data_IF_043611060568
#
_entry.id   IF_043611060568
#
_cell.length_a   1.000
_cell.length_b   1.000
_cell.length_c   1.000
_cell.angle_alpha   90.00
_cell.angle_beta   90.00
_cell.angle_gamma   90.00
#
_symmetry.space_group_name_H-M   'P 1'
#
loop_
_entity.id
_entity.type
_entity.pdbx_description
1 polymer ?
#
# COMPACT_ATOMS: atom_id res chain seq x y z
N UNK A 1 35.46 -16.30 -17.83
CA UNK A 1 34.51 -15.29 -16.92
C UNK A 1 33.73 -14.39 -18.22
N UNK A 2 32.50 -15.07 -18.32
CA UNK A 2 31.88 -14.28 -19.45
C UNK A 2 30.85 -13.38 -18.60
N UNK A 3 30.83 -11.91 -19.47
CA UNK A 3 30.25 -10.91 -19.16
C UNK A 3 28.54 -11.35 -19.47
N UNK A 4 27.48 -11.42 -18.49
CA UNK A 4 26.39 -11.65 -18.74
C UNK A 4 25.83 -10.38 -18.63
N UNK A 5 25.76 -9.55 -20.13
CA UNK A 5 24.87 -8.71 -20.48
C UNK A 5 23.64 -8.83 -19.35
N UNK A 6 22.89 -7.85 -18.67
CA UNK A 6 21.56 -7.80 -17.44
C UNK A 6 20.53 -7.64 -18.85
N UNK A 7 20.12 -9.28 -18.67
CA UNK A 7 18.71 -9.25 -19.68
C UNK A 7 17.73 -8.50 -19.00
N UNK A 8 17.08 -7.32 -19.47
CA UNK A 8 16.33 -6.53 -19.16
C UNK A 8 14.76 -6.99 -18.83
N UNK A 9 14.37 -6.09 -18.14
CA UNK A 9 13.02 -6.69 -17.47
C UNK A 9 11.82 -6.90 -19.15
N UNK A 10 11.51 -8.06 -19.13
CA UNK A 10 10.26 -7.99 -20.30
C UNK A 10 8.58 -7.74 -19.83
N UNK A 11 9.04 -6.43 -19.72
CA UNK A 11 7.57 -5.47 -19.83
C UNK A 11 6.65 -6.30 -20.75
N UNK A 12 6.98 -6.16 -21.92
CA UNK A 12 6.04 -7.03 -22.91
C UNK A 12 5.34 -8.20 -22.60
N UNK A 13 6.39 -9.35 -22.47
CA UNK A 13 6.33 -11.01 -21.72
C UNK A 13 5.32 -10.82 -20.26
N UNK A 14 5.15 -9.78 -19.34
CA UNK A 14 4.35 -9.61 -18.27
C UNK A 14 3.04 -9.07 -18.95
N UNK A 15 2.78 -7.67 -19.47
CA UNK A 15 1.97 -7.52 -20.06
C UNK A 15 0.70 -7.96 -20.69
N UNK A 16 1.08 -9.43 -20.87
CA UNK A 16 0.32 -10.27 -21.86
C UNK A 16 -0.27 -11.30 -21.00
N UNK A 17 0.30 -11.46 -19.33
CA UNK A 17 -0.62 -11.89 -18.55
C UNK A 17 -1.53 -11.26 -17.96
N UNK A 18 -1.72 -10.14 -18.12
CA UNK A 18 -2.61 -9.14 -17.72
C UNK A 18 -3.70 -8.94 -18.97
N UNK A 19 -4.75 -9.31 -18.67
CA UNK A 19 -6.13 -9.63 -19.77
C UNK A 19 -6.68 -7.94 -20.35
N UNK A 20 -6.94 -7.03 -19.00
CA UNK A 20 -7.58 -6.74 -18.98
C UNK A 20 -6.81 -5.00 -20.17
N UNK A 21 -5.72 -5.61 -20.10
CA UNK A 21 -4.86 -4.37 -20.59
C UNK A 21 -4.70 -4.32 -22.02
N UNK A 22 -5.16 -5.24 -23.21
CA UNK A 22 -5.59 -5.49 -24.28
C UNK A 22 -6.71 -5.14 -24.24
N UNK A 23 -7.70 -4.35 -23.96
CA UNK A 23 -8.87 -3.54 -23.91
C UNK A 23 -8.60 -2.15 -24.98
N UNK A 24 -9.50 -1.90 -25.75
CA UNK A 24 -9.68 -0.64 -25.61
C UNK A 24 -10.65 0.38 -25.15
N UNK A 25 -10.50 1.43 -24.73
CA UNK A 25 -11.30 2.45 -24.49
C UNK A 25 -11.41 3.58 -25.03
N UNK A 26 -12.83 4.06 -24.87
CA UNK A 26 -12.48 5.09 -26.04
C UNK A 26 -12.62 5.18 -27.59
N UNK A 27 -12.15 3.92 -27.92
CA UNK A 27 -11.81 3.75 -29.37
C UNK A 27 -10.31 3.94 -29.20
N UNK A 28 -9.70 3.68 -27.98
CA UNK A 28 -7.81 3.49 -28.46
C UNK A 28 -7.53 2.78 -27.35
N UNK A 29 -6.57 2.37 -27.76
CA UNK A 29 -5.90 1.13 -26.65
C UNK A 29 -5.53 1.52 -25.57
N UNK A 30 -6.10 0.79 -24.54
CA UNK A 30 -5.82 1.32 -22.91
C UNK A 30 -4.24 1.46 -22.31
N UNK A 31 -3.72 2.80 -21.91
CA UNK A 31 -2.57 3.23 -21.44
C UNK A 31 -3.12 3.27 -19.37
N UNK A 32 -2.80 2.43 -19.24
CA UNK A 32 -3.06 2.57 -17.50
C UNK A 32 -2.61 2.89 -16.80
N UNK A 33 -2.38 3.90 -16.21
CA UNK A 33 -1.37 4.67 -15.72
C UNK A 33 -2.21 5.14 -14.16
N UNK A 34 -2.50 4.36 -13.35
CA UNK A 34 -3.30 4.80 -11.61
C UNK A 34 -3.40 3.51 -11.27
N UNK A 35 -1.96 3.27 -10.78
CA UNK A 35 -1.68 1.87 -10.41
C UNK A 35 -1.52 2.04 -9.34
N UNK A 36 -0.81 3.11 -8.83
CA UNK A 36 -1.04 3.99 -7.07
C UNK A 36 -2.34 4.39 -6.29
N UNK A 37 -3.29 3.93 -7.21
CA UNK A 37 -4.82 3.45 -6.75
C UNK A 37 -5.27 2.38 -6.93
N UNK A 38 -4.94 0.84 -7.73
CA UNK A 38 -5.44 -0.12 -7.77
C UNK A 38 -4.60 -0.70 -8.82
N UNK A 39 -3.66 -1.79 -8.98
CA UNK A 39 -3.60 -2.47 -9.94
C UNK A 39 -3.90 -3.76 -10.76
N UNK A 40 -3.29 -3.25 -12.15
CA UNK A 40 -4.51 -4.75 -12.67
C UNK A 40 -3.83 -6.27 -12.29
N UNK A 41 -4.69 -7.06 -12.61
CA UNK A 41 -4.70 -8.09 -12.34
C UNK A 41 -4.10 -9.63 -13.33
N UNK A 42 -3.13 -10.37 -12.72
CA UNK A 42 -2.41 -11.43 -14.19
C UNK A 42 -3.75 -12.34 -14.07
N UNK A 43 -3.62 -13.42 -14.96
CA UNK A 43 -4.55 -14.50 -15.52
C UNK A 43 -4.83 -15.52 -14.39
N UNK A 44 -3.67 -15.64 -14.16
CA UNK A 44 -2.80 -16.55 -12.75
C UNK A 44 -4.13 -16.31 -11.18
N UNK A 45 -3.97 -15.10 -11.15
CA UNK A 45 -5.03 -14.52 -10.12
C UNK A 45 -6.50 -14.67 -10.12
N UNK A 46 -6.76 -14.22 -11.30
CA UNK A 46 -8.31 -14.06 -11.65
C UNK A 46 -9.00 -15.76 -11.96
N UNK A 47 -7.86 -16.72 -12.11
CA UNK A 47 -7.69 -18.03 -12.43
C UNK A 47 -8.24 -18.39 -10.55
N UNK A 48 -6.98 -18.60 -10.04
CA UNK A 48 -7.15 -19.12 -8.69
C UNK A 48 -8.69 -18.86 -7.91
N UNK A 49 -9.17 -17.51 -7.92
CA UNK A 49 -10.40 -17.07 -7.57
C UNK A 49 -11.61 -18.02 -8.45
N UNK A 50 -11.67 -18.20 -9.91
CA UNK A 50 -12.43 -18.96 -10.20
C UNK A 50 -12.67 -20.55 -9.69
N UNK A 51 -11.41 -21.00 -9.87
CA UNK A 51 -10.79 -22.70 -9.55
C UNK A 51 -11.26 -22.67 -7.69
N UNK A 52 -10.92 -21.82 -7.17
CA UNK A 52 -11.63 -21.66 -5.51
C UNK A 52 -13.12 -22.33 -5.74
N UNK A 53 -13.58 -21.15 -6.38
CA UNK A 53 -15.40 -21.05 -6.16
C UNK A 53 -15.69 -22.62 -7.25
N UNK A 54 -15.25 -23.09 -8.26
CA UNK A 54 -15.92 -24.08 -8.68
C UNK A 54 -15.19 -25.29 -8.36
N UNK A 55 -14.58 -25.51 -7.70
CA UNK A 55 -13.65 -26.77 -7.01
C UNK A 55 -13.68 -26.89 -5.84
N UNK A 56 -13.06 -26.03 -5.10
CA UNK A 56 -12.96 -26.20 -3.31
C UNK A 56 -13.94 -25.20 -2.33
N UNK A 57 -14.51 -24.29 -2.97
CA UNK A 57 -16.09 -23.98 -2.09
C UNK A 57 -16.14 -24.28 -1.13
N UNK A 58 -15.78 -23.65 0.36
CA UNK A 58 -16.10 -24.37 1.46
C UNK A 58 -15.58 -23.37 2.44
N UNK A 59 -16.48 -23.27 3.88
CA UNK A 59 -15.48 -22.52 5.14
C UNK A 59 -14.57 -22.98 5.52
N UNK A 60 -13.65 -22.44 6.23
CA UNK A 60 -11.94 -23.11 6.51
C UNK A 60 -11.80 -23.06 8.31
N UNK A 61 -10.86 -23.95 8.40
CA UNK A 61 -10.93 -24.10 10.07
C UNK A 61 -11.42 -25.52 10.31
N UNK A 62 -13.03 -25.16 10.53
CA UNK A 62 -13.90 -25.82 11.45
C UNK A 62 -14.60 -27.20 11.21
N UNK A 63 -14.24 -27.32 9.53
CA UNK A 63 -15.45 -28.14 8.76
C UNK A 63 -14.32 -29.77 8.89
N UNK A 64 -14.87 -31.00 9.02
CA UNK A 64 -14.51 -32.29 8.77
C UNK A 64 -14.71 -32.84 7.91
N UNK A 65 -14.60 -32.23 6.76
CA UNK A 65 -14.69 -32.50 5.24
C UNK A 65 -13.77 -31.90 4.64
N UNK A 66 -13.49 -32.95 3.14
CA UNK A 66 -12.11 -33.05 2.46
C UNK A 66 -12.53 -31.03 1.30
N UNK A 67 -13.54 -31.04 1.51
CA UNK A 67 -13.67 -29.34 0.95
C UNK A 67 -13.02 -28.32 1.64
N UNK A 68 -13.46 -28.34 2.88
CA UNK A 68 -13.04 -27.64 4.31
C UNK A 68 -11.70 -27.95 4.67
N UNK A 69 -11.30 -29.37 4.59
CA UNK A 69 -9.23 -29.50 4.47
C UNK A 69 -8.82 -28.84 2.95
N UNK A 70 -9.43 -28.65 1.85
CA UNK A 70 -8.55 -28.02 0.95
C UNK A 70 -8.97 -26.50 0.92
N UNK A 71 -10.25 -25.99 1.13
CA UNK A 71 -9.99 -24.65 1.02
C UNK A 71 -9.59 -24.25 2.43
N UNK A 72 -9.18 -24.72 3.48
CA UNK A 72 -8.27 -24.38 5.14
C UNK A 72 -6.57 -24.26 4.20
N UNK A 73 -6.54 -25.22 3.46
CA UNK A 73 -4.82 -25.76 3.37
C UNK A 73 -4.43 -24.30 2.60
N UNK A 74 -5.56 -24.10 1.38
CA UNK A 74 -4.92 -22.87 0.81
C UNK A 74 -5.32 -21.57 1.24
N UNK A 75 -5.57 -21.21 1.92
CA UNK A 75 -6.07 -20.52 2.61
C UNK A 75 -5.17 -19.69 3.88
N UNK A 76 -4.18 -21.39 4.49
CA UNK A 76 -3.71 -21.00 5.49
C UNK A 76 -2.14 -20.83 4.79
N UNK A 77 -1.92 -21.28 3.33
CA UNK A 77 -1.06 -21.52 2.68
C UNK A 77 -0.70 -19.72 2.10
N UNK A 78 -1.55 -19.15 1.77
CA UNK A 78 -1.21 -17.72 1.85
C UNK A 78 -0.54 -17.14 2.47
N UNK A 79 -1.39 -17.59 4.07
CA UNK A 79 -0.32 -16.76 5.08
C UNK A 79 1.25 -16.91 5.30
N UNK A 80 1.40 -18.13 4.90
CA UNK A 80 2.79 -18.52 4.79
C UNK A 80 3.78 -17.82 3.52
N UNK A 81 2.79 -17.67 2.24
CA UNK A 81 3.70 -16.66 1.24
C UNK A 81 3.76 -15.28 1.88
N UNK A 82 2.70 -14.66 2.38
CA UNK A 82 2.77 -13.29 3.26
C UNK A 82 4.00 -13.23 3.81
N UNK A 83 4.47 -14.08 4.78
CA UNK A 83 5.52 -13.72 5.34
C UNK A 83 6.68 -14.28 5.26
N UNK A 84 6.92 -15.06 4.48
CA UNK A 84 8.18 -14.89 3.15
C UNK A 84 8.06 -13.94 2.17
N UNK A 85 6.76 -13.16 1.79
CA UNK A 85 7.29 -12.03 0.72
C UNK A 85 7.86 -10.78 1.78
N UNK A 86 7.15 -10.72 3.11
CA UNK A 86 8.03 -9.54 3.65
C UNK A 86 9.34 -10.10 4.88
N UNK A 87 9.37 -11.26 4.67
CA UNK A 87 10.45 -11.72 5.65
C UNK A 87 10.45 -11.36 7.30
N UNK A 88 8.62 -11.53 7.50
CA UNK A 88 8.33 -12.01 8.57
C UNK A 88 9.04 -13.43 9.41
N UNK A 89 8.73 -13.47 11.12
CA UNK A 89 10.03 -14.14 11.70
C UNK A 89 8.58 -15.60 11.66
N UNK A 90 7.25 -15.37 11.53
CA UNK A 90 6.37 -15.91 11.98
C UNK A 90 4.92 -15.82 10.96
N UNK A 91 4.34 -16.83 10.59
CA UNK A 91 2.78 -16.53 9.95
C UNK A 91 2.01 -16.01 10.87
N UNK A 92 2.01 -16.56 12.17
CA UNK A 92 1.14 -16.09 13.25
C UNK A 92 0.71 -14.84 13.15
N UNK A 93 2.13 -13.76 12.57
CA UNK A 93 1.99 -12.66 12.90
C UNK A 93 1.36 -11.53 11.71
N UNK A 94 0.93 -12.47 11.37
CA UNK A 94 0.60 -11.88 9.55
C UNK A 94 -1.63 -12.33 9.98
N UNK A 95 -2.08 -10.75 10.35
CA UNK A 95 -3.20 -10.83 10.18
C UNK A 95 -4.12 -10.30 9.28
N UNK A 96 -5.83 -11.45 8.63
CA UNK A 96 -5.97 -11.33 7.17
C UNK A 96 -7.11 -9.62 8.33
N UNK A 97 -6.81 -8.69 7.22
CA UNK A 97 -7.98 -7.45 6.91
C UNK A 97 -8.63 -7.40 5.71
N UNK A 98 -9.28 -6.34 5.50
CA UNK A 98 -9.84 -5.77 4.17
C UNK A 98 -8.94 -4.94 3.61
N UNK A 99 -7.88 -4.46 3.70
CA UNK A 99 -7.05 -3.65 3.52
C UNK A 99 -6.20 -3.09 4.33
N UNK A 100 -5.17 -1.91 3.83
CA UNK A 100 -4.66 -1.09 4.59
C UNK A 100 -5.50 -0.31 5.53
N UNK A 101 -6.41 0.17 5.30
CA UNK A 101 -7.19 1.06 6.18
C UNK A 101 -8.00 0.88 7.39
N UNK A 102 -8.44 -0.92 7.09
CA UNK A 102 -8.69 -1.88 8.22
C UNK A 102 -7.87 -2.09 9.33
N UNK A 103 -6.56 -2.61 9.12
CA UNK A 103 -5.39 -2.71 9.59
C UNK A 103 -4.78 -1.18 10.61
N UNK A 104 -4.62 -0.66 9.82
CA UNK A 104 -4.36 0.86 10.69
C UNK A 104 -5.38 0.89 11.76
N UNK A 105 -6.57 0.61 11.23
CA UNK A 105 -8.12 1.10 12.44
C UNK A 105 -7.78 -0.29 13.43
N UNK A 106 -7.06 -1.11 13.49
CA UNK A 106 -7.23 -2.44 14.28
C UNK A 106 -6.05 -2.22 15.25
N UNK A 107 -5.41 -1.80 14.79
CA UNK A 107 -4.17 -1.10 15.94
C UNK A 107 -4.47 -0.11 16.26
N UNK A 108 -5.06 1.15 15.59
CA UNK A 108 -5.53 2.08 16.61
C UNK A 108 -6.48 1.76 17.43
N UNK A 109 -7.17 0.89 17.25
CA UNK A 109 -8.49 0.78 18.47
C UNK A 109 -8.45 0.22 19.43
N UNK A 110 -6.80 -1.25 18.60
CA UNK A 110 -6.72 -2.53 19.52
C UNK A 110 -5.70 -1.96 20.58
N UNK A 111 -4.52 -1.26 20.15
CA UNK A 111 -3.33 -0.99 20.59
C UNK A 111 -3.68 0.72 21.15
N UNK A 112 -4.36 1.63 20.41
CA UNK A 112 -4.27 3.22 20.81
C UNK A 112 -5.11 3.15 21.91
N UNK A 113 -6.05 2.59 21.51
CA UNK A 113 -6.98 2.70 23.06
C UNK A 113 -6.37 1.92 24.22
N UNK A 114 -5.72 0.70 24.19
CA UNK A 114 -5.37 0.26 25.76
C UNK A 114 -4.59 1.16 25.95
N UNK A 115 -3.56 2.21 25.38
CA UNK A 115 -1.52 2.14 25.75
C UNK A 115 -1.87 3.54 25.40
N UNK A 116 -2.36 4.64 24.39
CA UNK A 116 -2.93 6.33 24.94
C UNK A 116 -3.43 6.84 25.99
N UNK A 117 -2.96 7.43 26.93
CA UNK A 117 -3.53 8.48 27.69
C UNK A 117 -3.73 10.10 27.32
N UNK A 118 -3.85 10.48 28.19
CA UNK A 118 -4.07 12.27 28.21
C UNK A 118 -2.63 12.89 27.99
N UNK A 119 -2.26 13.31 27.12
CA UNK A 119 -1.33 14.16 26.55
C UNK A 119 -0.10 13.48 25.95
N UNK A 120 -0.60 11.97 25.66
CA UNK A 120 0.31 11.17 24.85
C UNK A 120 0.06 11.99 23.19
N UNK A 121 1.27 11.87 22.47
CA UNK A 121 1.28 12.08 21.09
C UNK A 121 1.03 11.20 20.15
N UNK A 122 0.85 11.20 18.96
CA UNK A 122 0.98 10.42 17.79
C UNK A 122 1.43 11.33 16.78
N UNK A 123 2.72 10.84 16.03
CA UNK A 123 2.82 11.38 15.10
C UNK A 123 2.87 10.60 13.90
N UNK A 124 2.57 11.67 12.66
CA UNK A 124 2.20 11.07 11.27
C UNK A 124 2.74 11.62 10.45
N UNK A 125 3.62 11.46 9.29
CA UNK A 125 3.89 12.07 8.11
C UNK A 125 2.95 13.20 7.57
N UNK A 126 3.66 14.79 7.36
CA UNK A 126 2.30 15.36 6.80
C UNK A 126 1.83 14.79 5.15
N UNK A 127 2.51 13.84 4.52
CA UNK A 127 2.28 13.78 3.46
C UNK A 127 1.74 12.18 3.57
N UNK A 128 0.53 12.08 4.89
CA UNK A 128 0.62 10.51 5.05
C UNK A 128 -1.27 10.25 4.19
N UNK A 129 -1.46 9.72 3.75
CA UNK A 129 -2.81 8.74 3.07
C UNK A 129 -3.63 8.84 4.46
N UNK A 130 -5.15 9.38 4.01
CA UNK A 130 -6.03 9.49 5.10
C UNK A 130 -6.15 8.65 6.03
N UNK A 131 -6.00 7.12 5.23
CA UNK A 131 -6.11 6.19 6.12
C UNK A 131 -5.27 5.96 7.43
N UNK A 132 -3.93 6.76 7.39
CA UNK A 132 -3.13 6.68 8.20
C UNK A 132 -2.97 7.90 8.99
N UNK A 133 -3.92 8.91 9.02
CA UNK A 133 -4.04 9.97 9.59
C UNK A 133 -5.31 9.69 10.67
N UNK A 134 -6.79 9.43 9.80
CA UNK A 134 -8.03 9.63 10.37
C UNK A 134 -7.83 8.64 11.47
N UNK A 135 -7.74 7.20 11.38
CA UNK A 135 -8.05 6.64 13.04
C UNK A 135 -7.14 6.81 13.98
N UNK A 136 -6.14 7.30 13.77
CA UNK A 136 -5.53 8.06 14.98
C UNK A 136 -6.18 9.45 15.45
N UNK A 137 -6.60 10.21 14.60
CA UNK A 137 -7.41 11.38 15.16
C UNK A 137 -8.36 10.80 16.23
N UNK A 138 -9.41 9.78 15.09
CA UNK A 138 -10.67 9.09 16.33
C UNK A 138 -10.43 8.66 17.82
N UNK A 139 -8.98 8.11 17.72
CA UNK A 139 -8.62 7.64 19.01
C UNK A 139 -8.17 8.39 19.79
N UNK A 140 -6.91 9.30 19.07
CA UNK A 140 -6.54 10.58 20.29
C UNK A 140 -7.22 11.14 20.88
N UNK A 141 -8.79 11.72 20.46
CA UNK A 141 -10.08 12.42 20.97
C UNK A 141 -10.47 11.72 21.94
N UNK A 142 -10.53 10.58 21.85
CA UNK A 142 -11.13 9.70 23.18
C UNK A 142 -10.17 9.69 24.24
N UNK A 143 -8.95 9.33 23.93
CA UNK A 143 -7.87 9.15 25.01
C UNK A 143 -7.17 10.34 25.49
N UNK A 144 -7.76 11.35 24.87
CA UNK A 144 -6.73 12.65 25.13
C UNK A 144 -5.64 13.05 24.58
N UNK A 145 -5.30 11.92 23.74
CA UNK A 145 -3.99 12.24 23.06
C UNK A 145 -4.08 13.14 22.02
N UNK A 146 -2.74 13.42 21.36
CA UNK A 146 -2.91 14.31 19.83
C UNK A 146 -2.51 13.34 18.79
N UNK A 147 -2.48 14.10 17.42
CA UNK A 147 -1.39 13.69 16.54
C UNK A 147 -1.55 15.10 15.60
N UNK A 148 0.00 14.69 15.48
CA UNK A 148 0.90 15.79 15.58
C UNK A 148 2.06 15.20 13.54
N UNK A 149 1.84 16.43 12.78
CA UNK A 149 2.03 15.95 11.69
C UNK A 149 4.00 16.65 11.66
N UNK A 150 4.38 15.10 11.29
CA UNK A 150 5.77 15.31 11.08
C UNK A 150 6.05 16.45 9.69
N UNK A 151 6.76 17.49 9.49
CA UNK A 151 6.66 18.19 8.61
C UNK A 151 7.62 17.66 7.12
N UNK A 152 7.11 18.00 6.25
CA UNK A 152 7.66 17.64 4.82
C UNK A 152 8.04 18.60 4.01
N UNK A 153 9.23 18.79 3.65
CA UNK A 153 9.50 19.77 2.36
C UNK A 153 8.98 19.80 1.41
N UNK A 154 9.43 21.00 0.09
CA UNK A 154 8.70 21.64 -0.38
C UNK A 154 8.90 20.51 -1.95
N UNK A 155 10.13 19.58 -1.63
CA UNK A 155 10.60 18.18 -2.37
C UNK A 155 9.71 17.14 -1.96
N UNK A 156 8.87 16.96 -1.14
CA UNK A 156 7.95 15.92 -0.56
C UNK A 156 8.95 15.18 -0.01
N UNK A 157 10.09 15.46 0.59
CA UNK A 157 10.81 15.18 1.46
C UNK A 157 10.53 15.17 2.87
N UNK A 158 10.09 14.17 4.22
CA UNK A 158 10.45 14.28 5.80
C UNK A 158 11.08 14.55 6.12
N UNK A 159 11.04 15.74 6.76
CA UNK A 159 12.24 16.83 7.60
C UNK A 159 12.20 15.75 8.98
N UNK A 160 13.76 15.10 8.99
CA UNK A 160 14.22 13.89 9.98
C UNK A 160 14.85 14.62 11.06
N UNK A 161 15.18 16.17 11.03
CA UNK A 161 15.53 16.94 11.74
C UNK A 161 14.56 17.68 12.76
N UNK A 162 13.01 17.69 12.18
CA UNK A 162 12.41 17.71 13.08
C UNK A 162 11.67 16.75 13.92
N UNK A 163 11.89 15.81 13.04
CA UNK A 163 11.33 14.32 14.00
C UNK A 163 12.10 14.21 15.02
N UNK A 164 13.50 13.88 14.68
CA UNK A 164 14.15 14.29 16.25
C UNK A 164 14.18 15.37 17.31
N UNK A 165 13.60 16.52 17.01
CA UNK A 165 12.88 17.29 17.92
C UNK A 165 11.51 16.95 18.77
N UNK A 166 10.63 16.39 18.00
CA UNK A 166 9.62 16.10 18.23
C UNK A 166 9.29 14.79 18.89
N UNK A 167 10.60 14.27 19.36
CA UNK A 167 10.92 12.61 20.21
C UNK A 167 11.28 12.99 21.04
N UNK A 168 11.71 14.11 21.82
CA UNK A 168 12.94 14.80 22.44
C UNK A 168 11.97 15.10 23.58
N UNK A 169 10.86 15.11 24.04
CA UNK A 169 10.20 15.12 25.02
C UNK A 169 9.22 14.01 25.94
N UNK A 170 9.69 12.84 25.05
CA UNK A 170 9.21 11.74 25.52
C UNK A 170 7.95 11.19 25.81
N UNK A 171 6.60 12.29 24.93
CA UNK A 171 5.42 12.08 24.92
C UNK A 171 4.85 11.01 23.81
N UNK A 172 5.73 10.98 22.77
CA UNK A 172 5.53 10.10 21.40
C UNK A 172 4.71 8.56 21.66
N UNK A 173 3.86 8.05 21.75
CA UNK A 173 3.80 6.76 21.66
C UNK A 173 4.06 5.66 20.58
N UNK A 174 3.37 6.60 19.31
CA UNK A 174 3.30 5.70 17.94
C UNK A 174 3.95 7.05 16.78
N UNK A 175 4.83 6.55 15.78
CA UNK A 175 5.33 6.96 15.02
C UNK A 175 4.72 6.21 13.98
N UNK A 176 3.56 6.84 13.26
CA UNK A 176 2.94 5.94 12.25
C UNK A 176 3.13 6.66 10.88
N UNK A 177 3.82 6.28 9.75
CA UNK A 177 4.85 6.49 8.69
C UNK A 177 4.29 5.96 7.28
N UNK A 178 3.80 6.31 6.59
CA UNK A 178 4.33 6.17 5.18
C UNK A 178 5.76 5.30 5.03
N UNK A 179 5.59 4.38 4.26
CA UNK A 179 6.77 3.73 3.46
C UNK A 179 7.42 4.29 2.40
N UNK A 180 6.16 4.77 2.11
CA UNK A 180 6.04 5.67 0.23
C UNK A 180 4.82 6.40 0.08
N UNK A 181 4.96 7.54 -0.36
CA UNK A 181 4.03 8.49 -0.41
C UNK A 181 3.37 8.12 -1.69
N UNK A 182 2.06 8.02 -1.58
CA UNK A 182 1.06 7.66 -2.50
C UNK A 182 0.67 8.86 -3.74
N UNK A 183 0.62 9.72 -2.86
CA UNK A 183 0.53 11.34 -4.07
C UNK A 183 1.96 11.88 -4.70
N UNK A 184 3.14 11.77 -4.05
CA UNK A 184 4.14 12.25 -4.17
C UNK A 184 5.33 11.20 -4.89
N UNK A 185 5.29 9.46 -4.09
CA UNK A 185 5.94 8.80 -4.65
C UNK A 185 7.48 8.86 -3.75
N UNK A 186 7.44 9.55 -2.94
CA UNK A 186 8.70 9.63 -1.95
C UNK A 186 8.64 8.48 -0.83
N UNK A 187 9.95 7.78 -1.27
CA UNK A 187 10.30 6.89 -0.44
C UNK A 187 10.82 7.21 0.97
N UNK A 188 10.38 7.10 2.24
CA UNK A 188 10.77 7.36 3.62
C UNK A 188 11.98 6.78 3.83
N UNK A 189 12.73 7.05 4.93
CA UNK A 189 13.88 6.28 5.79
C UNK A 189 13.55 5.88 6.34
N UNK A 190 12.64 4.65 7.01
CA UNK A 190 11.74 4.32 7.40
C UNK A 190 12.39 3.53 8.79
N UNK A 191 13.63 2.62 7.93
CA UNK A 191 15.07 2.21 9.18
C UNK A 191 15.79 3.37 9.99
N UNK A 192 15.87 4.81 9.34
CA UNK A 192 16.05 5.46 11.05
C UNK A 192 15.05 6.20 11.67
N UNK A 193 13.45 6.43 10.76
CA UNK A 193 12.15 6.53 11.57
C UNK A 193 12.25 5.39 12.70
N UNK A 194 12.32 4.00 12.37
CA UNK A 194 11.86 3.18 13.49
C UNK A 194 13.28 3.10 14.37
N UNK A 195 14.46 3.34 14.35
CA UNK A 195 15.43 3.62 15.03
C UNK A 195 15.46 4.41 15.80
N UNK A 196 14.65 5.54 15.53
CA UNK A 196 14.55 6.97 16.46
C UNK A 196 13.40 6.87 17.47
N UNK A 197 12.09 6.55 16.62
CA UNK A 197 10.95 5.81 17.52
C UNK A 197 11.36 5.33 19.19
N UNK A 198 11.83 4.08 18.21
CA UNK A 198 12.05 3.15 19.13
C UNK A 198 13.59 3.49 20.71
N UNK A 199 13.98 4.58 20.07
CA UNK A 199 15.29 5.12 21.19
C UNK A 199 14.59 6.22 21.95
N UNK A 200 13.52 6.85 21.39
CA UNK A 200 12.38 7.65 22.20
C UNK A 200 11.44 6.82 22.90
N UNK A 201 11.27 5.18 23.16
CA UNK A 201 10.20 4.52 23.48
C UNK A 201 8.72 4.50 23.25
N UNK A 202 8.98 5.10 21.58
CA UNK A 202 7.73 5.34 20.49
C UNK A 202 7.47 3.83 20.02
N UNK A 203 6.49 3.12 19.58
CA UNK A 203 6.27 2.29 18.41
C UNK A 203 6.31 2.60 17.50
N UNK A 204 6.11 1.98 15.99
CA UNK A 204 6.42 2.55 14.71
C UNK A 204 5.41 1.63 13.98
N UNK A 205 4.80 2.28 13.25
CA UNK A 205 3.45 1.68 12.16
C UNK A 205 3.92 2.38 10.99
N UNK A 206 4.47 1.26 9.97
CA UNK A 206 4.69 1.82 8.63
C UNK A 206 3.38 1.36 8.01
N UNK A 207 3.02 2.27 7.28
CA UNK A 207 1.76 1.77 5.52
C UNK A 207 3.15 1.91 4.43
N UNK A 208 2.83 0.38 3.95
CA UNK A 208 3.61 -0.11 3.48
C UNK A 208 2.41 -0.35 2.08
N UNK A 209 1.22 0.34 1.53
CA UNK A 209 0.49 0.28 0.62
C UNK A 209 1.06 -0.05 -0.62
N UNK A 210 1.76 1.19 -0.67
CA UNK A 210 3.03 1.55 -1.87
C UNK A 210 4.09 0.68 -2.34
N UNK A 211 4.70 0.48 -1.12
CA UNK A 211 6.41 -0.45 -1.53
C UNK A 211 6.05 -1.36 -1.81
N UNK A 212 4.98 -2.39 -1.21
CA UNK A 212 4.79 -3.36 -1.31
C UNK A 212 4.79 -4.06 -2.63
N UNK A 213 4.20 -3.02 -3.51
CA UNK A 213 4.51 -3.66 -5.30
C UNK A 213 5.89 -3.19 -5.71
N UNK A 214 6.52 -2.25 -5.06
CA UNK A 214 7.55 -2.08 -5.91
C UNK A 214 8.68 -2.18 -5.42
N UNK A 215 9.09 -2.34 -4.58
CA UNK A 215 10.46 -2.80 -3.74
C UNK A 215 10.40 -4.00 -2.95
N UNK A 216 11.41 -5.23 -2.37
CA UNK A 216 11.75 -6.15 -1.78
C UNK A 216 11.75 -4.76 -0.02
N UNK A 217 10.81 -5.84 0.71
CA UNK A 217 10.68 -5.14 2.26
C UNK A 217 11.12 -6.55 3.10
N UNK A 218 12.08 -6.42 4.12
CA UNK A 218 11.99 -7.42 5.11
C UNK A 218 11.93 -6.88 6.50
N UNK A 219 11.05 -7.21 7.32
CA UNK A 219 10.02 -7.02 8.37
C UNK A 219 11.35 -7.40 9.89
N UNK A 220 12.17 -8.06 9.90
CA UNK A 220 13.48 -8.89 10.55
C UNK A 220 14.24 -7.25 10.66
N UNK A 221 14.28 -7.53 9.42
CA UNK A 221 15.47 -6.15 9.11
C UNK A 221 15.03 -4.48 9.17
N UNK A 222 13.79 -4.67 8.78
CA UNK A 222 12.94 -3.32 9.64
C UNK A 222 13.02 -2.84 10.71
N UNK A 223 12.81 -3.81 11.51
CA UNK A 223 12.37 -4.04 12.85
C UNK A 223 10.93 -2.85 13.17
N UNK A 224 10.12 -2.47 12.26
CA UNK A 224 8.90 -2.06 12.90
C UNK A 224 7.84 -2.82 13.51
N UNK A 225 6.98 -1.83 14.64
CA UNK A 225 6.10 -2.57 14.88
C UNK A 225 5.04 -3.24 14.82
N UNK A 226 4.64 -2.62 13.59
CA UNK A 226 3.51 -2.66 12.66
C UNK A 226 3.94 -2.57 11.16
N UNK A 227 3.10 -3.64 10.28
CA UNK A 227 3.43 -3.21 8.75
C UNK A 227 2.34 -3.36 8.09
N UNK A 228 1.80 -2.72 7.44
CA UNK A 228 0.19 -2.80 6.51
C UNK A 228 0.18 -2.35 5.16
N UNK A 229 -0.40 -3.29 4.34
CA UNK A 229 -0.83 -2.79 2.96
C UNK A 229 -1.81 -3.67 2.25
N UNK A 230 -2.22 -3.37 1.18
CA UNK A 230 -3.43 -3.83 0.33
C UNK A 230 -2.96 -4.79 -0.70
N UNK A 231 -3.92 -5.75 -0.49
CA UNK A 231 -3.63 -6.71 -1.38
C UNK A 231 -3.83 -6.41 -3.14
N UNK A 232 -4.24 -5.49 -3.56
CA UNK A 232 -5.43 -4.78 -4.43
C UNK A 232 -4.32 -3.58 -4.84
N UNK A 233 -2.87 -3.34 -4.59
CA UNK A 233 -1.80 -2.38 -4.65
C UNK A 233 -0.27 -3.86 -5.09
N UNK A 234 -0.63 -5.08 -4.67
CA UNK A 234 -0.15 -5.89 -5.34
C UNK A 234 -0.49 -6.66 -6.27
N UNK A 235 -1.02 -6.57 -6.98
CA UNK A 235 -2.16 -7.67 -8.39
C UNK A 235 -3.09 -8.30 -7.84
N UNK A 236 -3.15 -8.71 -6.57
CA UNK A 236 -4.34 -9.33 -5.76
C UNK A 236 -5.55 -8.48 -6.03
N UNK A 237 -6.52 -9.36 -5.07
CA UNK A 237 -7.93 -9.01 -5.24
C UNK A 237 -8.34 -7.49 -4.20
N UNK A 238 -9.61 -6.92 -5.00
CA UNK A 238 -10.05 -6.11 -3.37
C UNK A 238 -10.62 -6.80 -2.16
N UNK A 239 -10.31 -6.09 -1.14
CA UNK A 239 -11.73 -6.67 0.04
C UNK A 239 -10.01 -7.47 0.98
N UNK A 240 -8.86 -7.76 0.55
CA UNK A 240 -7.75 -8.39 1.28
C UNK A 240 -6.95 -6.97 1.56
N UNK A 241 -6.27 -7.22 2.54
CA UNK A 241 -5.22 -6.54 3.45
C UNK A 241 -4.34 -7.19 4.64
N UNK A 242 -3.46 -6.81 4.81
CA UNK A 242 -2.32 -7.29 5.47
C UNK A 242 -2.28 -6.62 6.69
N UNK A 243 -2.22 -6.99 8.10
CA UNK A 243 -1.59 -6.37 8.91
C UNK A 243 -0.49 -7.65 9.58
N UNK A 244 0.95 -7.05 9.69
CA UNK A 244 2.05 -7.59 10.25
C UNK A 244 2.18 -6.76 11.56
N UNK A 245 2.73 -7.67 12.12
CA UNK A 245 2.51 -6.98 13.69
C UNK A 245 3.36 -8.00 14.59
N UNK A 246 4.28 -7.16 15.57
CA UNK A 246 5.65 -8.62 16.19
C UNK A 246 4.18 -9.30 17.45
N UNK A 247 4.70 -10.79 17.38
CA UNK A 247 4.05 -11.21 17.97
C UNK A 247 3.75 -11.16 19.25
N UNK A 248 4.36 -10.21 20.05
CA UNK A 248 4.35 -9.74 21.83
C UNK A 248 3.59 -8.52 21.67
N UNK A 249 2.94 -7.79 20.59
CA UNK A 249 2.45 -6.46 20.26
C UNK A 249 0.73 -7.08 20.12
N UNK A 250 0.85 -7.96 19.65
CA UNK A 250 -0.50 -8.42 19.16
C UNK A 250 -0.51 -9.94 20.35
N UNK A 251 -0.30 -10.32 20.75
CA UNK A 251 -0.38 -11.23 22.02
C UNK A 251 -1.30 -9.95 23.15
N UNK A 252 -0.31 -8.69 23.64
CA UNK A 252 -0.79 -7.61 24.23
C UNK A 252 -2.11 -7.14 23.82
N UNK A 253 -2.32 -6.73 22.75
CA UNK A 253 -3.56 -6.24 22.44
C UNK A 253 -4.85 -6.72 22.48
N UNK A 254 -5.87 -5.87 22.88
CA UNK A 254 -7.22 -6.45 22.99
C UNK A 254 -7.98 -6.62 21.56
N UNK A 255 -8.50 -7.49 21.51
CA UNK A 255 -9.85 -7.88 19.99
C UNK A 255 -10.59 -6.36 19.96
N UNK A 256 -10.54 -6.13 18.71
CA UNK A 256 -10.93 -5.06 18.22
C UNK A 256 -12.58 -5.19 17.40
N UNK A 257 -12.54 -6.25 16.87
CA UNK A 257 -13.85 -6.97 16.19
C UNK A 257 -14.29 -8.08 16.95
N UNK A 258 -15.30 -8.60 17.03
CA UNK A 258 -15.72 -9.55 18.32
C UNK A 258 -16.70 -10.48 17.56
N UNK A 259 -16.72 -11.73 17.47
CA UNK A 259 -17.79 -12.55 16.56
C UNK A 259 -17.23 -13.97 16.71
N UNK A 260 -17.76 -14.94 15.78
CA UNK A 260 -16.91 -16.28 15.82
C UNK A 260 -15.58 -16.32 15.36
N UNK A 261 -15.04 -17.15 14.95
CA UNK A 261 -13.31 -17.73 15.16
C UNK A 261 -12.20 -17.02 15.87
N UNK A 262 -12.64 -16.23 16.43
CA UNK A 262 -11.76 -15.14 17.46
C UNK A 262 -11.89 -15.93 18.80
N UNK A 263 -12.61 -16.44 18.62
CA UNK A 263 -12.60 -16.93 20.43
C UNK A 263 -12.29 -18.28 20.68
N UNK A 264 -11.65 -18.57 22.03
CA UNK A 264 -11.15 -19.97 22.54
C UNK A 264 -12.59 -20.54 23.04
N UNK A 265 -13.41 -19.74 24.41
CA UNK A 265 -14.52 -20.06 24.96
C UNK A 265 -15.64 -19.11 25.22
N UNK A 266 -16.74 -19.46 24.93
CA UNK A 266 -17.80 -18.74 25.06
C UNK A 266 -18.99 -18.98 26.03
N UNK A 267 -19.21 -18.38 26.89
CA UNK A 267 -20.23 -18.46 27.68
C UNK A 267 -21.05 -16.83 28.19
N UNK A 268 -22.46 -17.17 28.93
CA UNK A 268 -23.18 -15.98 29.82
C UNK A 268 -22.28 -15.32 30.54
N UNK A 269 -21.43 -15.73 30.73
CA UNK A 269 -20.61 -15.61 32.25
C UNK A 269 -19.70 -14.30 31.60
N UNK A 270 -19.22 -14.62 30.51
CA UNK A 270 -17.65 -14.13 29.69
C UNK A 270 -16.64 -15.40 28.84
N UNK A 271 -15.95 -14.55 28.09
CA UNK A 271 -15.60 -15.38 26.99
C UNK A 271 -14.16 -14.98 27.08
N UNK A 272 -13.24 -15.90 26.26
CA UNK A 272 -11.73 -15.42 25.79
C UNK A 272 -11.34 -15.89 24.73
N UNK A 273 -10.37 -15.55 24.39
CA UNK A 273 -9.81 -15.59 22.85
C UNK A 273 -9.08 -16.31 22.38
N UNK A 274 -9.15 -16.57 21.09
CA UNK A 274 -8.21 -17.53 20.20
C UNK A 274 -6.57 -17.18 20.51
N UNK A 275 -5.76 -17.65 19.88
CA UNK A 275 -4.33 -17.47 19.78
C UNK A 275 -3.99 -16.83 18.92
N UNK A 276 -2.79 -16.24 18.18
CA UNK A 276 -2.82 -15.82 16.91
C UNK A 276 -2.45 -16.82 15.80
N UNK A 277 -3.13 -15.91 14.52
CA UNK A 277 -3.37 -14.90 14.09
C UNK A 277 -5.04 -15.06 14.67
N UNK A 278 -5.87 -15.71 14.86
CA UNK A 278 -7.12 -15.83 14.59
C UNK A 278 -7.93 -15.09 15.48
N UNK A 279 -7.25 -14.39 16.82
CA UNK A 279 -8.07 -13.25 17.83
C UNK A 279 -8.40 -12.17 16.94
N UNK A 280 -8.01 -11.82 15.88
CA UNK A 280 -8.08 -10.81 15.10
C UNK A 280 -8.57 -10.88 13.78
N UNK A 281 -8.72 -12.00 13.65
CA UNK A 281 -10.04 -12.35 12.43
C UNK A 281 -11.42 -13.29 12.40
N UNK A 282 -12.36 -11.78 13.36
CA UNK A 282 -13.46 -12.64 13.35
C UNK A 282 -14.75 -12.90 12.21
N UNK A 283 -15.59 -14.22 12.31
CA UNK A 283 -16.28 -14.57 11.50
C UNK A 283 -15.31 -14.97 10.14
N UNK A 284 -16.38 -15.48 9.16
CA UNK A 284 -15.91 -16.05 8.16
C UNK A 284 -15.00 -14.93 7.26
N UNK A 285 -13.62 -15.15 6.89
CA UNK A 285 -12.77 -14.21 5.97
C UNK A 285 -13.27 -14.36 4.96
N UNK A 286 -12.53 -13.39 4.36
CA UNK A 286 -12.80 -13.71 2.41
C UNK A 286 -11.50 -14.40 2.12
N UNK A 287 -12.51 -16.07 1.88
CA UNK A 287 -11.39 -17.34 1.46
C UNK A 287 -10.58 -16.81 0.17
N UNK A 288 -11.92 -16.68 -0.93
CA UNK A 288 -11.59 -16.47 -1.97
C UNK A 288 -10.54 -15.46 -2.54
N UNK A 289 -10.56 -14.34 -1.58
CA UNK A 289 -9.94 -13.04 -2.00
C UNK A 289 -8.21 -13.57 -1.13
N UNK A 290 -8.28 -14.48 -0.46
CA UNK A 290 -7.17 -14.34 0.26
C UNK A 290 -6.34 -15.57 -0.66
N UNK A 291 -6.76 -16.62 -1.30
CA UNK A 291 -6.21 -17.47 -2.18
C UNK A 291 -6.00 -17.03 -3.52
N UNK A 292 -6.82 -16.04 -3.93
CA UNK A 292 -6.42 -14.93 -4.98
C UNK A 292 -5.11 -14.72 -4.54
N UNK A 293 -5.10 -14.07 -3.80
CA UNK A 293 -3.98 -12.58 -3.33
C UNK A 293 -2.54 -13.98 -2.79
N UNK A 294 -2.46 -15.34 -2.66
CA UNK A 294 -1.19 -16.00 -2.68
C UNK A 294 -1.02 -16.42 -3.84
N UNK A 295 -1.89 -16.41 -5.03
CA UNK A 295 -1.48 -16.05 -6.65
C UNK A 295 -0.55 -15.28 -6.71
N UNK A 296 -1.15 -13.80 -6.26
CA UNK A 296 -0.46 -12.85 -6.62
C UNK A 296 1.07 -12.82 -6.45
N UNK A 297 1.15 -13.37 -5.12
CA UNK A 297 2.35 -12.96 -4.40
C UNK A 297 3.58 -14.59 -5.27
N UNK A 298 3.03 -15.56 -5.51
CA UNK A 298 3.64 -16.33 -6.76
C UNK A 298 3.89 -15.81 -7.90
N UNK A 299 3.07 -15.41 -8.19
CA UNK A 299 3.55 -14.22 -9.78
C UNK A 299 4.40 -13.13 -9.29
N UNK A 300 3.95 -12.35 -7.98
CA UNK A 300 5.76 -11.47 -8.05
C UNK A 300 6.86 -12.26 -7.78
N UNK A 301 7.14 -13.26 -7.00
CA UNK A 301 7.87 -13.76 -6.09
C UNK A 301 8.57 -14.55 -7.53
N UNK A 302 7.84 -14.62 -8.86
CA UNK A 302 8.17 -15.64 -10.08
C UNK A 302 8.96 -14.45 -11.13
N UNK A 303 8.88 -13.02 -10.55
CA UNK A 303 9.77 -12.42 -11.19
C UNK A 303 10.60 -11.42 -10.86
N UNK A 304 11.60 -11.47 -11.39
CA UNK A 304 13.15 -10.95 -11.34
C UNK A 304 12.53 -9.51 -10.56
N UNK A 305 12.29 -9.30 -9.02
CA UNK A 305 11.76 -8.19 -8.61
C UNK A 305 13.14 -6.85 -9.13
N UNK A 306 14.56 -7.38 -8.78
CA UNK A 306 15.46 -6.25 -8.83
C UNK A 306 14.79 -5.40 -10.49
N UNK A 307 15.19 -6.28 -11.80
CA UNK A 307 14.63 -5.63 -12.52
C UNK A 307 13.66 -5.50 -12.82
N UNK A 308 12.81 -5.91 -12.47
CA UNK A 308 10.96 -4.95 -11.91
C UNK A 308 11.64 -3.78 -11.45
N UNK A 309 11.85 -3.54 -10.46
CA UNK A 309 12.22 -2.36 -9.69
C UNK A 309 13.33 -1.60 -10.94
N UNK A 310 14.30 -1.58 -11.48
CA UNK A 310 14.91 -0.78 -12.41
C UNK A 310 14.47 -0.64 -13.61
N UNK A 311 13.08 -1.23 -13.96
CA UNK A 311 12.43 -1.14 -15.39
C UNK A 311 11.48 0.22 -14.84
N UNK A 312 10.60 0.14 -13.75
CA UNK A 312 9.76 1.13 -12.93
C UNK A 312 10.80 2.39 -12.77
N UNK A 313 11.77 2.83 -12.30
CA UNK A 313 12.57 4.02 -12.15
C UNK A 313 13.19 4.22 -13.41
N UNK A 314 13.25 3.14 -14.22
CA UNK A 314 13.74 3.79 -15.71
C UNK A 314 12.60 4.33 -16.64
N UNK A 315 11.41 4.03 -16.42
CA UNK A 315 9.77 5.08 -16.84
C UNK A 315 9.70 5.74 -16.10
N UNK A 316 9.88 6.22 -14.60
CA UNK A 316 9.83 7.53 -14.06
C UNK A 316 11.06 8.49 -14.53
N UNK A 317 12.23 7.80 -14.66
CA UNK A 317 13.58 8.91 -14.86
C UNK A 317 12.77 9.42 -16.46
N UNK A 318 12.70 8.42 -17.45
CA UNK A 318 11.98 9.03 -18.65
C UNK A 318 11.09 10.21 -18.59
N UNK A 319 9.90 9.64 -18.20
CA UNK A 319 8.54 10.30 -17.74
C UNK A 319 9.10 11.30 -17.58
N UNK A 320 9.57 11.71 -16.18
CA UNK A 320 9.88 12.90 -15.93
C UNK A 320 10.96 13.85 -16.88
N UNK A 321 11.91 12.88 -17.81
CA UNK A 321 12.63 14.14 -18.78
C UNK A 321 11.55 14.45 -19.59
N UNK A 322 10.52 13.85 -20.11
CA UNK A 322 9.46 14.12 -20.79
C UNK A 322 8.74 15.15 -20.35
N UNK A 323 8.42 15.26 -19.00
CA UNK A 323 7.66 16.31 -18.70
C UNK A 323 8.20 17.83 -18.18
N UNK A 324 9.82 17.77 -18.03
CA UNK A 324 10.42 18.77 -18.13
C UNK A 324 10.53 19.84 -19.67
N UNK A 325 10.31 18.78 -20.59
CA UNK A 325 10.15 18.90 -21.81
C UNK A 325 8.81 19.72 -22.19
N UNK A 326 7.62 19.82 -21.58
CA UNK A 326 6.35 20.56 -21.51
C UNK A 326 6.23 21.64 -20.81
N UNK A 327 6.04 22.61 -21.46
CA UNK A 327 5.81 23.93 -20.93
C UNK A 327 4.97 24.40 -20.17
N UNK A 328 4.80 24.64 -19.51
CA UNK A 328 3.80 25.06 -18.00
C UNK A 328 3.16 23.60 -17.16
N UNK A 329 4.54 22.77 -17.44
CA UNK A 329 4.41 21.73 -16.52
C UNK A 329 4.64 22.20 -15.25
N UNK A 330 4.67 21.15 -13.99
CA UNK A 330 5.14 21.67 -12.95
C UNK A 330 5.43 20.12 -11.78
N UNK A 331 6.10 19.48 -12.07
CA UNK A 331 6.49 17.97 -11.27
C UNK A 331 5.70 18.70 -9.68
N UNK A 332 5.40 17.58 -8.89
CA UNK A 332 5.00 17.71 -7.42
C UNK A 332 5.49 16.76 -6.67
N UNK A 333 6.44 16.30 -5.39
CA UNK A 333 7.08 15.55 -5.01
C UNK A 333 8.43 15.20 -6.14
N UNK A 334 9.45 16.02 -5.22
CA UNK A 334 10.62 15.95 -6.36
C UNK A 334 12.00 15.25 -5.51
N UNK A 335 11.43 14.57 -4.42
CA UNK A 335 12.78 13.88 -3.70
C UNK A 335 13.00 12.94 -4.56
N UNK A 336 14.35 12.64 -3.89
CA UNK A 336 15.85 12.01 -4.64
C UNK A 336 15.44 10.65 -4.78
N UNK A 337 14.74 10.10 -3.68
CA UNK A 337 14.00 8.79 -3.90
C UNK A 337 12.81 8.71 -3.83
N UNK A 338 12.60 8.16 -4.83
CA UNK A 338 10.72 7.99 -5.30
C UNK A 338 10.80 6.56 -6.19
N UNK A 339 9.59 6.06 -5.73
CA UNK A 339 8.82 5.11 -6.58
C UNK A 339 8.47 5.44 -8.09
N UNK A 340 7.81 5.22 -9.09
CA UNK A 340 7.55 5.66 -10.61
C UNK A 340 5.49 6.39 -9.87
N UNK A 341 6.00 7.32 -8.93
CA UNK A 341 4.77 7.94 -9.17
C UNK A 341 5.06 9.40 -9.82
N UNK A 342 4.59 9.86 -10.79
CA UNK A 342 4.41 10.94 -11.19
C UNK A 342 3.75 12.07 -11.08
N UNK A 343 3.41 12.92 -10.20
CA UNK A 343 2.17 13.94 -9.65
C UNK A 343 2.64 15.58 -10.30
N UNK A 344 2.21 15.97 -11.19
CA UNK A 344 1.99 17.41 -11.79
C UNK A 344 0.70 18.25 -11.81
N UNK A 345 1.68 19.23 -12.23
CA UNK A 345 0.27 20.21 -12.42
C UNK A 345 0.57 20.81 -14.21
N UNK A 346 -0.85 21.47 -14.50
CA UNK A 346 -0.26 21.90 -15.70
C UNK A 346 -0.46 23.31 -15.72
N UNK A 347 0.02 24.20 -16.05
CA UNK A 347 -0.12 25.64 -15.63
C UNK A 347 -1.88 26.70 -16.69
N UNK A 348 -2.59 27.24 -15.95
CA UNK A 348 -4.06 27.46 -16.73
C UNK A 348 -4.99 26.12 -16.66
N UNK A 349 -4.43 24.57 -16.31
CA UNK A 349 -5.73 23.68 -16.35
C UNK A 349 -6.37 23.15 -14.97
N UNK A 350 -7.01 23.05 -14.53
CA UNK A 350 -7.62 22.16 -13.32
C UNK A 350 -7.33 21.01 -13.90
N UNK A 351 -6.76 19.99 -12.36
CA UNK A 351 -6.41 18.65 -12.96
C UNK A 351 -7.73 17.87 -13.37
N UNK A 352 -8.67 17.95 -12.79
CA UNK A 352 -9.78 17.07 -13.51
C UNK A 352 -10.28 17.03 -14.99
N UNK A 353 -10.01 18.59 -15.94
CA UNK A 353 -10.12 18.96 -16.85
C UNK A 353 -8.97 17.83 -17.59
N UNK A 354 -7.88 17.71 -17.32
CA UNK A 354 -6.66 17.00 -17.71
C UNK A 354 -6.97 15.86 -17.89
N UNK A 355 -7.24 15.40 -16.61
CA UNK A 355 -7.66 14.09 -16.45
C UNK A 355 -9.13 13.37 -17.48
N UNK A 356 -9.54 14.23 -17.43
CA UNK A 356 -11.14 13.62 -18.38
C UNK A 356 -10.69 13.85 -19.80
N UNK A 357 -9.89 14.82 -19.96
CA UNK A 357 -9.39 15.08 -21.64
C UNK A 357 -8.56 13.89 -21.89
N UNK A 358 -7.49 13.51 -20.67
CA UNK A 358 -6.14 12.27 -21.17
C UNK A 358 -7.35 10.81 -21.56
N UNK A 359 -8.46 10.73 -20.29
CA UNK A 359 -9.55 9.29 -20.70
C UNK A 359 -9.94 9.32 -22.21
N UNK A 360 -10.47 10.30 -23.12
CA UNK A 360 -11.07 10.43 -23.67
C UNK A 360 -10.10 9.83 -24.93
N UNK A 361 -8.89 9.71 -24.75
CA UNK A 361 -7.94 9.39 -25.34
C UNK A 361 -6.86 8.34 -25.14
N UNK A 362 -7.63 7.42 -24.01
CA UNK A 362 -7.41 6.42 -23.60
C UNK A 362 -6.27 6.19 -22.31
N UNK A 363 -6.01 7.33 -21.91
CA UNK A 363 -5.04 7.08 -20.54
C UNK A 363 -5.34 7.23 -19.40
N UNK A 364 -5.58 6.55 -18.46
CA UNK A 364 -6.10 6.32 -17.17
C UNK A 364 -5.28 7.25 -16.42
N UNK A 365 -5.49 8.01 -15.75
CA UNK A 365 -4.80 9.05 -15.02
C UNK A 365 -5.55 9.68 -13.50
N UNK A 366 -4.78 9.29 -13.13
CA UNK A 366 -5.64 10.02 -10.95
C UNK A 366 -5.92 11.33 -11.08
N UNK A 367 -7.16 12.36 -11.07
CA UNK A 367 -7.14 13.25 -10.35
C UNK A 367 -7.54 13.45 -9.24
N UNK A 368 -6.78 15.12 -8.61
CA UNK A 368 -7.38 15.48 -6.70
C UNK A 368 -5.87 15.23 -5.92
N UNK A 369 -6.73 15.45 -4.66
CA UNK A 369 -5.92 15.32 -3.63
C UNK A 369 -5.38 13.84 -3.16
N UNK A 370 -5.65 12.98 -4.18
CA UNK A 370 -5.19 11.47 -3.82
C UNK A 370 -5.33 10.96 -2.06
N UNK A 371 -6.73 11.64 -1.56
CA UNK A 371 -6.56 11.13 -0.14
C UNK A 371 -5.23 11.20 0.97
N UNK A 372 -4.80 12.56 0.52
CA UNK A 372 -3.46 13.41 0.66
C UNK A 372 -3.78 14.64 1.14
N UNK A 373 -5.29 15.13 0.93
CA UNK A 373 -5.28 16.08 1.77
C UNK A 373 -4.15 17.49 2.26
N UNK A 374 -4.12 16.80 3.17
CA UNK A 374 -3.02 18.07 4.29
C UNK A 374 -1.78 18.67 3.43
N UNK A 375 -1.40 17.77 2.48
CA UNK A 375 0.15 17.86 1.92
C UNK A 375 -0.28 19.04 0.45
N UNK A 376 -1.67 18.57 0.21
CA UNK A 376 -1.87 19.55 -1.02
C UNK A 376 -2.41 20.83 -0.65
N UNK A 377 -2.78 21.10 1.04
CA UNK A 377 -2.84 22.46 1.72
C UNK A 377 -1.83 23.37 1.78
N UNK A 378 -0.43 21.79 2.51
CA UNK A 378 0.68 22.79 2.48
C UNK A 378 1.18 23.02 1.44
N UNK A 379 1.28 22.50 0.27
CA UNK A 379 1.16 23.15 -1.14
C UNK A 379 0.93 24.03 -1.76
N UNK A 380 0.09 24.81 -1.28
CA UNK A 380 -1.10 25.27 -1.63
C UNK A 380 -2.10 24.86 -2.96
N UNK A 381 -2.08 23.87 -3.63
CA UNK A 381 -2.42 23.34 -4.40
C UNK A 381 -3.82 22.86 -4.82
N UNK A 382 -5.08 22.88 -5.64
CA UNK A 382 -6.12 21.66 -5.29
C UNK A 382 -6.20 20.24 -5.76
N UNK A 383 -4.65 20.38 -5.97
CA UNK A 383 -4.49 18.55 -5.82
C UNK A 383 -3.80 18.43 -7.27
N UNK A 384 -3.51 17.38 -7.91
CA UNK A 384 -2.34 16.96 -8.89
C UNK A 384 -3.03 15.96 -10.12
N UNK A 385 -2.55 16.05 -10.71
CA UNK A 385 -2.86 15.02 -12.23
C UNK A 385 -1.83 13.92 -11.52
N UNK A 386 -1.62 12.48 -11.89
CA UNK A 386 -1.01 11.89 -11.07
C UNK A 386 -1.15 10.29 -12.15
N UNK A 387 0.47 10.27 -12.52
CA UNK A 387 0.41 9.26 -13.24
C UNK A 387 1.54 8.32 -12.51
N UNK A 388 0.88 7.08 -12.38
CA UNK A 388 1.59 6.11 -11.40
C UNK A 388 1.81 4.73 -12.16
N UNK A 389 3.63 4.28 -12.71
CA UNK A 389 4.00 3.44 -13.67
C UNK A 389 3.22 2.14 -12.68
N UNK A 390 3.79 0.40 -13.65
CA UNK A 390 4.12 -0.40 -13.05
C UNK A 390 4.57 -1.50 -13.60
N UNK A 391 4.88 -2.57 -13.07
CA UNK A 391 5.66 -3.92 -14.01
C UNK A 391 5.72 -3.90 -15.22
N UNK A 392 4.51 -3.70 -15.87
CA UNK A 392 2.88 -3.68 -17.33
C UNK A 392 3.99 -3.03 -17.91
N UNK A 393 3.66 -1.17 -17.44
CA UNK A 393 3.72 0.06 -18.47
C UNK A 393 5.41 -0.59 -18.93
N UNK A 394 5.15 0.22 -19.90
CA UNK A 394 6.29 0.20 -21.10
C UNK A 394 6.40 1.83 -21.71
N UNK A 395 8.09 2.27 -21.68
CA UNK A 395 8.22 3.76 -22.64
C UNK A 395 7.07 3.96 -23.87
N UNK A 396 6.65 3.32 -24.56
CA UNK A 396 5.65 3.48 -25.54
C UNK A 396 4.29 4.16 -24.57
N UNK A 397 3.87 3.50 -22.93
CA UNK A 397 2.80 4.17 -22.55
C UNK A 397 3.19 5.39 -21.86
N UNK A 398 4.27 5.89 -21.77
CA UNK A 398 5.11 7.13 -21.22
C UNK A 398 4.92 7.79 -22.85
N UNK A 399 5.27 7.85 -23.87
CA UNK A 399 5.18 8.45 -25.19
C UNK A 399 3.36 8.74 -25.19
N UNK A 400 2.45 7.85 -25.17
CA UNK A 400 1.07 8.28 -25.20
C UNK A 400 0.34 9.28 -24.32
N UNK A 401 1.25 8.90 -23.26
CA UNK A 401 0.54 9.98 -22.19
C UNK A 401 1.21 11.61 -22.68
N UNK A 402 2.24 11.74 -22.93
CA UNK A 402 3.03 12.57 -23.50
C UNK A 402 2.13 13.46 -24.64
N UNK A 403 2.03 12.34 -25.90
CA UNK A 403 1.33 12.97 -26.96
C UNK A 403 -0.22 13.31 -26.42
N UNK A 404 -0.92 12.22 -25.75
CA UNK A 404 -2.07 13.02 -24.89
C UNK A 404 -1.86 14.44 -24.33
N UNK A 405 -0.84 14.82 -23.12
CA UNK A 405 -0.81 15.88 -22.85
C UNK A 405 -0.40 17.00 -23.81
N UNK A 406 0.17 16.77 -24.90
CA UNK A 406 0.35 17.62 -25.98
C UNK A 406 -0.69 18.41 -26.49
N UNK A 407 -2.18 17.61 -26.80
CA UNK A 407 -3.18 17.57 -27.36
C UNK A 407 -4.34 17.97 -26.29
N UNK A 408 -4.14 17.90 -25.14
CA UNK A 408 -4.67 18.54 -23.72
C UNK A 408 -4.03 20.28 -24.09
N UNK A 409 -3.26 20.58 -23.70
CA UNK A 409 -2.87 21.61 -23.78
C UNK A 409 -3.27 22.74 -25.32
N UNK A 410 -3.32 21.85 -26.08
CA UNK A 410 -4.06 23.03 -27.04
C UNK A 410 -5.55 22.77 -27.05
N UNK A 411 -6.08 22.31 -26.44
CA UNK A 411 -7.24 22.73 -25.73
C UNK A 411 -8.04 23.22 -24.80
N UNK A 412 -6.62 23.55 -23.81
CA UNK A 412 -6.82 24.39 -22.76
C UNK A 412 -6.25 25.84 -22.98
#
# INVERSE_FOLDING_TARGET
>A
MATVSPVGFDAERVRADFPILQQQVNGHPLVYLDNAATTQKPEVVIQAIVDYYREDNSNVHRGAHTLADRATAKFEAARGKVRDLIHAAHAHEIIWTRGTTESINLVANSWGRGNLQPGDRVLVSAMEHHANIVPWQMVAADCGASVEPIPVDESGTLDMQALRFMLDDGRVKMVACGHVSNALGSINPVEEIVQLAHAAGALCLLDGAQAIGHFNVDMQALDCDFYVFSAHKLFGPTGVGVLYGKSALLEAMQPWVGGGEMIETVSFAGSTWNQLPWKFEAGTPDIAGVIGFGAAIDYVQGLDRVAAEAHELELLHYAESRAREVPGMRLIGTAANKIAVMSFLLEGAHPADVGTLLDQQGVAVRTGHHCAQPIMDQYAIPGTVRASFSIYNTRADVDRLFVALEKVRQFL
#
